data_IF_610098660854
#
_entry.id   IF_610098660854
#
_cell.length_a   1.000
_cell.length_b   1.000
_cell.length_c   1.000
_cell.angle_alpha   90.00
_cell.angle_beta   90.00
_cell.angle_gamma   90.00
#
_symmetry.space_group_name_H-M   'P 1'
#
loop_
_entity.id
_entity.type
_entity.pdbx_description
1 polymer ?
2 non-polymer ?
3 water ?
#
# COMPACT_ATOMS: atom_id res chain seq x y z
N UNK A 17 -25.02 2.00 8.71
CA UNK A 17 -24.77 3.45 8.96
C UNK A 17 -25.24 4.32 7.80
N UNK A 18 -24.85 5.59 7.83
CA UNK A 18 -25.22 6.54 6.80
C UNK A 18 -24.52 7.87 7.07
N UNK A 19 -24.52 8.75 6.09
CA UNK A 19 -23.86 10.05 6.25
C UNK A 19 -24.39 10.74 7.51
N UNK A 20 -25.67 10.51 7.80
CA UNK A 20 -26.33 11.08 8.96
C UNK A 20 -25.41 11.05 10.18
N UNK A 21 -25.32 9.89 10.79
CA UNK A 21 -24.51 9.66 11.98
C UNK A 21 -23.03 10.06 11.92
N UNK A 22 -22.66 10.85 10.91
CA UNK A 22 -21.30 11.28 10.80
C UNK A 22 -21.15 12.79 10.75
N UNK A 23 -20.01 13.25 11.22
CA UNK A 23 -19.71 14.66 11.22
C UNK A 23 -18.55 14.80 10.23
N UNK A 24 -18.89 15.18 9.00
CA UNK A 24 -17.90 15.36 7.94
C UNK A 24 -17.09 16.57 8.30
N UNK A 25 -16.09 16.34 9.14
CA UNK A 25 -15.21 17.37 9.67
C UNK A 25 -14.27 18.01 8.69
N UNK A 26 -13.79 17.26 7.71
CA UNK A 26 -12.86 17.81 6.71
C UNK A 26 -12.52 16.92 5.51
N UNK A 27 -11.87 17.55 4.54
CA UNK A 27 -11.41 16.88 3.33
C UNK A 27 -9.90 16.94 3.48
N UNK A 28 -9.27 15.77 3.51
CA UNK A 28 -7.82 15.65 3.67
C UNK A 28 -7.16 15.14 2.40
N UNK A 29 -7.95 14.62 1.47
CA UNK A 29 -7.38 14.09 0.24
C UNK A 29 -8.32 14.11 -0.95
N UNK A 30 -7.88 14.79 -2.02
CA UNK A 30 -8.65 14.93 -3.26
C UNK A 30 -8.09 14.19 -4.47
N UNK A 31 -8.92 13.35 -5.08
CA UNK A 31 -8.53 12.61 -6.26
C UNK A 31 -9.58 12.73 -7.38
N UNK A 32 -9.39 11.96 -8.45
CA UNK A 32 -10.33 11.97 -9.56
C UNK A 32 -11.37 10.90 -9.26
N UNK A 33 -10.85 9.78 -8.80
CA UNK A 33 -11.60 8.59 -8.42
C UNK A 33 -12.22 8.77 -7.01
N UNK A 34 -11.42 9.22 -6.04
CA UNK A 34 -11.93 9.36 -4.69
C UNK A 34 -11.49 10.58 -3.88
N UNK A 35 -12.27 10.84 -2.83
CA UNK A 35 -12.02 11.91 -1.90
C UNK A 35 -11.88 11.25 -0.54
N UNK A 36 -10.90 11.66 0.25
CA UNK A 36 -10.76 11.06 1.56
C UNK A 36 -11.07 12.10 2.63
N UNK A 37 -12.25 11.95 3.22
CA UNK A 37 -12.70 12.86 4.27
C UNK A 37 -12.16 12.47 5.64
N UNK A 38 -12.17 13.44 6.54
CA UNK A 38 -11.72 13.25 7.92
C UNK A 38 -13.00 13.38 8.71
N UNK A 39 -13.70 12.27 8.86
CA UNK A 39 -14.99 12.22 9.54
C UNK A 39 -15.00 11.59 10.92
N UNK A 40 -16.05 11.89 11.67
CA UNK A 40 -16.21 11.34 13.03
C UNK A 40 -17.61 10.81 13.33
N UNK A 41 -17.66 9.56 13.77
CA UNK A 41 -18.94 8.94 14.10
C UNK A 41 -19.43 9.58 15.38
N UNK A 42 -20.63 10.17 15.32
CA UNK A 42 -21.25 10.85 16.46
C UNK A 42 -21.42 9.92 17.66
N UNK A 43 -22.05 8.77 17.41
CA UNK A 43 -22.30 7.76 18.41
C UNK A 43 -21.07 7.44 19.24
N UNK A 44 -20.02 6.95 18.59
CA UNK A 44 -18.78 6.60 19.29
C UNK A 44 -17.93 7.81 19.59
N UNK A 45 -18.11 8.86 18.79
CA UNK A 45 -17.33 10.10 18.94
C UNK A 45 -15.90 9.88 18.44
N UNK A 46 -15.61 8.64 18.02
CA UNK A 46 -14.30 8.26 17.51
C UNK A 46 -14.11 8.74 16.08
N UNK A 47 -12.87 8.78 15.62
CA UNK A 47 -12.60 9.25 14.28
C UNK A 47 -12.13 8.20 13.29
N UNK A 48 -12.53 8.41 12.04
CA UNK A 48 -12.15 7.53 10.94
C UNK A 48 -12.08 8.38 9.69
N UNK A 49 -11.17 8.01 8.80
CA UNK A 49 -11.05 8.71 7.54
C UNK A 49 -11.98 7.94 6.61
N UNK A 50 -12.98 8.61 6.04
CA UNK A 50 -13.90 7.93 5.12
C UNK A 50 -13.52 8.19 3.65
N UNK A 51 -13.52 7.14 2.85
CA UNK A 51 -13.19 7.25 1.44
C UNK A 51 -14.46 7.37 0.60
N UNK A 52 -14.56 8.46 -0.15
CA UNK A 52 -15.74 8.74 -0.96
C UNK A 52 -15.55 8.65 -2.48
N UNK A 53 -16.19 7.64 -3.07
CA UNK A 53 -16.11 7.45 -4.51
C UNK A 53 -17.45 7.71 -5.17
N UNK A 54 -17.43 8.57 -6.18
CA UNK A 54 -18.63 8.90 -6.94
C UNK A 54 -19.01 7.61 -7.66
N UNK A 55 -20.25 7.15 -7.44
CA UNK A 55 -20.72 5.93 -8.08
C UNK A 55 -20.56 6.08 -9.58
N UNK A 56 -20.91 7.26 -10.08
CA UNK A 56 -20.83 7.59 -11.51
C UNK A 56 -19.45 7.33 -12.10
N UNK A 57 -18.52 6.81 -11.31
CA UNK A 57 -17.18 6.59 -11.82
C UNK A 57 -16.80 5.13 -11.89
N UNK A 58 -17.62 4.28 -11.30
CA UNK A 58 -17.33 2.86 -11.30
C UNK A 58 -18.39 2.09 -12.07
N UNK A 59 -18.43 2.34 -13.39
CA UNK A 59 -19.38 1.66 -14.26
C UNK A 59 -18.64 0.65 -15.12
N UNK A 60 -19.27 -0.50 -15.34
CA UNK A 60 -18.71 -1.60 -16.13
C UNK A 60 -18.13 -2.68 -15.21
N UNK A 61 -18.32 -3.93 -15.59
CA UNK A 61 -17.85 -5.09 -14.83
C UNK A 61 -16.40 -5.05 -14.33
N UNK A 62 -15.55 -4.23 -14.95
CA UNK A 62 -14.15 -4.17 -14.53
C UNK A 62 -13.86 -3.09 -13.47
N UNK A 63 -14.90 -2.54 -12.85
CA UNK A 63 -14.72 -1.51 -11.84
C UNK A 63 -15.29 -1.93 -10.49
N UNK A 64 -16.19 -2.90 -10.53
CA UNK A 64 -16.81 -3.41 -9.32
C UNK A 64 -15.80 -4.31 -8.63
N UNK A 65 -14.87 -4.83 -9.43
CA UNK A 65 -13.81 -5.70 -8.95
C UNK A 65 -12.74 -4.82 -8.31
N UNK A 66 -12.61 -3.60 -8.82
CA UNK A 66 -11.64 -2.66 -8.27
C UNK A 66 -12.12 -2.32 -6.86
N UNK A 67 -13.43 -2.31 -6.67
CA UNK A 67 -14.06 -2.02 -5.38
C UNK A 67 -14.14 -3.23 -4.47
N UNK A 68 -14.72 -4.32 -4.99
CA UNK A 68 -14.88 -5.56 -4.23
C UNK A 68 -13.54 -6.05 -3.72
N UNK A 69 -12.49 -5.76 -4.48
CA UNK A 69 -11.14 -6.16 -4.11
C UNK A 69 -10.63 -5.23 -3.01
N UNK A 70 -10.87 -3.93 -3.15
CA UNK A 70 -10.47 -2.99 -2.10
C UNK A 70 -11.22 -3.43 -0.84
N UNK A 71 -12.46 -3.84 -1.02
CA UNK A 71 -13.31 -4.29 0.07
C UNK A 71 -12.78 -5.63 0.64
N UNK A 72 -12.53 -6.59 -0.24
CA UNK A 72 -12.01 -7.86 0.23
C UNK A 72 -10.69 -7.76 0.97
N UNK A 73 -9.87 -6.78 0.63
CA UNK A 73 -8.59 -6.58 1.32
C UNK A 73 -8.88 -5.89 2.65
N UNK A 74 -9.58 -4.75 2.60
CA UNK A 74 -9.95 -4.01 3.81
C UNK A 74 -10.60 -4.95 4.84
N UNK A 75 -11.15 -6.06 4.37
CA UNK A 75 -11.77 -7.07 5.22
C UNK A 75 -10.65 -8.00 5.69
N UNK A 76 -9.45 -7.45 5.89
CA UNK A 76 -8.31 -8.25 6.30
C UNK A 76 -7.22 -7.46 7.00
N UNK A 77 -7.05 -6.22 6.57
CA UNK A 77 -6.04 -5.35 7.15
C UNK A 77 -6.41 -5.02 8.58
N UNK A 78 -7.65 -5.37 8.92
CA UNK A 78 -8.20 -5.14 10.25
C UNK A 78 -7.47 -6.00 11.29
N UNK A 79 -7.09 -7.20 10.84
CA UNK A 79 -6.40 -8.18 11.67
C UNK A 79 -4.90 -7.91 11.83
N UNK A 80 -4.35 -7.04 10.99
CA UNK A 80 -2.93 -6.75 11.08
C UNK A 80 -2.60 -5.34 11.58
N UNK A 81 -1.56 -5.24 12.44
CA UNK A 81 -1.02 -4.03 13.08
C UNK A 81 -0.50 -2.93 12.17
N UNK A 82 0.03 -3.30 11.00
CA UNK A 82 0.58 -2.28 10.08
C UNK A 82 -0.29 -2.09 8.84
N UNK A 83 -1.52 -2.53 8.95
CA UNK A 83 -2.49 -2.43 7.86
C UNK A 83 -3.77 -1.76 8.34
N UNK A 84 -4.21 -0.78 7.56
CA UNK A 84 -5.40 0.01 7.88
C UNK A 84 -6.71 -0.77 7.98
N UNK A 85 -7.40 -0.60 9.11
CA UNK A 85 -8.67 -1.28 9.32
C UNK A 85 -9.88 -0.63 8.65
N UNK A 86 -10.95 -1.40 8.52
CA UNK A 86 -12.15 -0.89 7.90
C UNK A 86 -13.30 -0.91 8.91
N UNK A 87 -13.79 0.26 9.30
CA UNK A 87 -14.90 0.32 10.26
C UNK A 87 -16.22 -0.14 9.63
N UNK A 88 -16.57 0.47 8.49
CA UNK A 88 -17.81 0.12 7.77
C UNK A 88 -17.88 0.67 6.32
N UNK A 89 -18.86 0.17 5.56
CA UNK A 89 -19.08 0.55 4.14
C UNK A 89 -20.52 0.82 3.75
N UNK A 90 -20.81 2.04 3.30
CA UNK A 90 -22.15 2.39 2.89
C UNK A 90 -22.16 3.21 1.61
N UNK A 91 -23.32 3.29 0.98
CA UNK A 91 -23.48 4.02 -0.26
C UNK A 91 -24.60 5.05 -0.24
N UNK A 92 -24.87 5.60 -1.42
CA UNK A 92 -25.93 6.57 -1.64
C UNK A 92 -26.26 6.41 -3.12
N UNK A 93 -27.23 7.17 -3.61
CA UNK A 93 -27.52 7.04 -5.02
C UNK A 93 -26.28 7.47 -5.78
N UNK A 94 -25.75 8.63 -5.40
CA UNK A 94 -24.57 9.18 -6.05
C UNK A 94 -23.21 8.54 -5.77
N UNK A 95 -23.00 7.92 -4.60
CA UNK A 95 -21.69 7.34 -4.32
C UNK A 95 -21.51 6.12 -3.41
N UNK A 96 -20.25 5.87 -3.03
CA UNK A 96 -19.85 4.78 -2.14
C UNK A 96 -18.90 5.34 -1.09
N UNK A 97 -18.91 4.74 0.10
CA UNK A 97 -18.05 5.23 1.18
C UNK A 97 -17.28 4.15 1.94
N UNK A 98 -16.20 4.56 2.58
CA UNK A 98 -15.40 3.63 3.37
C UNK A 98 -15.00 4.26 4.70
N UNK A 99 -15.66 3.86 5.78
CA UNK A 99 -15.28 4.39 7.08
C UNK A 99 -14.06 3.50 7.31
N UNK A 100 -12.88 4.12 7.31
CA UNK A 100 -11.62 3.42 7.46
C UNK A 100 -10.92 3.82 8.74
N UNK A 101 -9.98 3.00 9.18
CA UNK A 101 -9.20 3.29 10.38
C UNK A 101 -8.45 4.58 10.02
N UNK A 102 -8.26 5.46 10.98
CA UNK A 102 -7.59 6.70 10.66
C UNK A 102 -6.10 6.75 11.05
N UNK A 103 -5.31 7.44 10.23
CA UNK A 103 -3.86 7.58 10.47
C UNK A 103 -3.48 9.05 10.36
N UNK A 104 -2.48 9.47 11.12
CA UNK A 104 -2.09 10.89 11.12
C UNK A 104 -0.59 11.16 11.28
N UNK A 105 0.24 10.27 10.76
CA UNK A 105 1.67 10.50 10.88
C UNK A 105 2.21 11.04 9.58
N UNK A 106 1.45 10.83 8.50
CA UNK A 106 1.88 11.30 7.20
C UNK A 106 2.42 10.15 6.39
N UNK A 107 2.76 10.41 5.14
CA UNK A 107 3.30 9.39 4.26
C UNK A 107 4.81 9.58 4.16
N UNK A 108 5.58 8.50 4.24
CA UNK A 108 7.04 8.60 4.17
C UNK A 108 7.52 9.50 3.04
N UNK A 109 6.66 9.69 2.04
CA UNK A 109 6.97 10.55 0.90
C UNK A 109 7.31 11.95 1.40
N UNK A 110 6.46 12.45 2.29
CA UNK A 110 6.63 13.78 2.91
C UNK A 110 7.83 13.76 3.86
N UNK A 111 7.79 12.81 4.80
CA UNK A 111 8.85 12.66 5.79
C UNK A 111 10.20 12.65 5.10
N UNK A 112 10.25 12.08 3.91
CA UNK A 112 11.49 11.99 3.17
C UNK A 112 11.90 13.36 2.63
N UNK A 113 10.98 13.98 1.91
CA UNK A 113 11.25 15.29 1.34
C UNK A 113 11.71 16.29 2.41
N UNK A 114 11.33 16.04 3.65
CA UNK A 114 11.70 16.92 4.75
C UNK A 114 13.00 16.48 5.40
N UNK A 115 13.62 15.44 4.86
CA UNK A 115 14.88 14.95 5.43
C UNK A 115 15.92 14.36 4.49
N UNK A 116 15.57 14.20 3.22
CA UNK A 116 16.50 13.66 2.23
C UNK A 116 16.81 12.17 2.40
N UNK A 117 17.88 11.86 3.14
CA UNK A 117 18.27 10.47 3.36
C UNK A 117 17.98 10.01 4.80
N UNK A 118 17.81 8.70 4.98
CA UNK A 118 17.53 8.15 6.30
C UNK A 118 18.70 7.33 6.84
N UNK A 119 18.93 7.39 8.15
CA UNK A 119 20.03 6.62 8.74
C UNK A 119 19.71 5.16 8.48
N UNK A 120 20.70 4.38 8.06
CA UNK A 120 20.47 2.97 7.78
C UNK A 120 19.59 2.30 8.86
N UNK A 121 19.81 2.68 10.11
CA UNK A 121 19.04 2.13 11.22
C UNK A 121 17.56 2.45 11.10
N UNK A 122 17.23 3.72 11.01
CA UNK A 122 15.83 4.08 10.89
C UNK A 122 15.25 3.29 9.74
N UNK A 123 15.84 3.48 8.55
CA UNK A 123 15.41 2.79 7.34
C UNK A 123 15.10 1.33 7.62
N UNK A 124 15.96 0.68 8.39
CA UNK A 124 15.77 -0.72 8.71
C UNK A 124 14.46 -0.97 9.44
N UNK A 125 14.21 -0.15 10.46
CA UNK A 125 13.01 -0.28 11.27
C UNK A 125 11.73 -0.22 10.44
N UNK A 126 11.71 0.63 9.42
CA UNK A 126 10.54 0.77 8.59
C UNK A 126 10.34 -0.39 7.63
N UNK A 127 11.40 -0.68 6.88
CA UNK A 127 11.41 -1.78 5.91
C UNK A 127 10.96 -3.06 6.59
N UNK A 128 11.29 -3.19 7.87
CA UNK A 128 10.89 -4.36 8.63
C UNK A 128 9.37 -4.44 8.80
N UNK A 129 8.81 -3.38 9.36
CA UNK A 129 7.39 -3.37 9.61
C UNK A 129 6.59 -3.58 8.35
N UNK A 130 7.15 -3.13 7.23
CA UNK A 130 6.45 -3.27 5.98
C UNK A 130 6.49 -4.72 5.52
N UNK A 131 7.66 -5.33 5.59
CA UNK A 131 7.77 -6.73 5.18
C UNK A 131 6.70 -7.48 5.96
N UNK A 132 6.65 -7.27 7.27
CA UNK A 132 5.67 -7.93 8.11
C UNK A 132 4.30 -7.69 7.54
N UNK A 133 4.02 -6.44 7.22
CA UNK A 133 2.74 -6.13 6.61
C UNK A 133 2.62 -6.91 5.28
N UNK A 134 3.58 -6.73 4.36
CA UNK A 134 3.52 -7.45 3.09
C UNK A 134 3.39 -8.97 3.30
N UNK A 135 4.11 -9.49 4.29
CA UNK A 135 4.08 -10.90 4.58
C UNK A 135 2.68 -11.40 4.93
N UNK A 136 2.01 -10.68 5.82
CA UNK A 136 0.65 -11.03 6.24
C UNK A 136 -0.19 -11.06 4.96
N UNK A 137 -0.09 -10.00 4.18
CA UNK A 137 -0.82 -9.89 2.92
C UNK A 137 -0.63 -11.13 2.09
N UNK A 138 0.61 -11.41 1.72
CA UNK A 138 0.94 -12.58 0.90
C UNK A 138 0.35 -13.84 1.49
N UNK A 139 0.63 -14.06 2.77
CA UNK A 139 0.13 -15.24 3.45
C UNK A 139 -1.38 -15.37 3.26
N UNK A 140 -2.06 -14.24 3.13
CA UNK A 140 -3.51 -14.27 2.92
C UNK A 140 -3.90 -14.34 1.43
N UNK A 141 -2.93 -14.54 0.55
CA UNK A 141 -3.23 -14.63 -0.87
C UNK A 141 -3.43 -13.29 -1.53
N UNK A 142 -2.74 -12.28 -1.01
CA UNK A 142 -2.85 -10.92 -1.53
C UNK A 142 -1.54 -10.32 -2.00
N UNK A 143 -1.62 -9.61 -3.13
CA UNK A 143 -0.48 -8.94 -3.71
C UNK A 143 -0.78 -7.47 -3.67
N UNK A 144 -0.15 -6.77 -2.73
CA UNK A 144 -0.36 -5.35 -2.56
C UNK A 144 -0.26 -4.61 -3.91
N UNK A 145 0.84 -4.83 -4.61
CA UNK A 145 1.03 -4.23 -5.92
C UNK A 145 1.09 -2.71 -6.02
N UNK A 146 0.67 -1.99 -4.98
CA UNK A 146 0.77 -0.54 -5.04
C UNK A 146 1.54 0.03 -3.86
N UNK A 147 2.80 -0.38 -3.77
CA UNK A 147 3.66 0.10 -2.70
C UNK A 147 4.49 1.26 -3.20
N UNK A 148 4.48 2.35 -2.44
CA UNK A 148 5.26 3.53 -2.80
C UNK A 148 5.32 4.39 -1.57
N UNK A 149 6.33 5.25 -1.51
CA UNK A 149 6.53 6.09 -0.35
C UNK A 149 5.29 6.80 0.21
N UNK A 150 4.47 7.38 -0.65
CA UNK A 150 3.31 8.07 -0.11
C UNK A 150 2.14 7.13 0.24
N UNK A 151 2.38 5.83 0.23
CA UNK A 151 1.35 4.86 0.58
C UNK A 151 1.58 4.31 1.98
N UNK A 152 2.80 4.52 2.48
CA UNK A 152 3.16 4.07 3.80
C UNK A 152 2.99 5.27 4.70
N UNK A 153 1.91 5.28 5.45
CA UNK A 153 1.63 6.39 6.35
C UNK A 153 2.27 6.11 7.71
N UNK A 154 2.34 7.13 8.54
CA UNK A 154 2.92 6.98 9.87
C UNK A 154 1.87 6.91 10.97
N UNK A 155 2.11 5.97 11.89
CA UNK A 155 1.27 5.76 13.05
C UNK A 155 1.47 6.99 13.92
N UNK A 156 0.48 7.33 14.73
CA UNK A 156 0.56 8.49 15.61
C UNK A 156 1.95 8.69 16.23
N UNK A 157 2.61 7.60 16.64
CA UNK A 157 3.93 7.71 17.25
C UNK A 157 5.06 7.00 16.51
N UNK A 158 4.83 6.57 15.27
CA UNK A 158 5.90 5.92 14.57
C UNK A 158 5.59 4.77 13.61
N UNK A 159 5.14 3.65 14.13
CA UNK A 159 4.84 2.47 13.32
C UNK A 159 4.17 2.76 11.98
N UNK A 160 4.63 2.09 10.92
CA UNK A 160 4.10 2.30 9.59
C UNK A 160 2.76 1.61 9.39
N UNK A 161 2.14 1.87 8.25
CA UNK A 161 0.85 1.27 7.95
C UNK A 161 0.53 1.36 6.46
N UNK A 162 0.56 0.22 5.79
CA UNK A 162 0.27 0.16 4.37
C UNK A 162 -1.14 0.61 4.04
N UNK A 163 -1.27 1.43 3.01
CA UNK A 163 -2.57 1.94 2.62
C UNK A 163 -2.90 1.78 1.12
N UNK A 164 -4.12 2.15 0.74
CA UNK A 164 -4.53 2.02 -0.66
C UNK A 164 -4.56 0.57 -1.08
N UNK A 165 -5.73 0.07 -1.46
CA UNK A 165 -5.87 -1.33 -1.89
C UNK A 165 -6.55 -1.43 -3.24
N UNK A 166 -6.37 -0.39 -4.06
CA UNK A 166 -6.98 -0.38 -5.37
C UNK A 166 -6.08 -0.88 -6.48
N UNK A 167 -5.27 -1.89 -6.18
CA UNK A 167 -4.35 -2.48 -7.14
C UNK A 167 -3.86 -3.85 -6.66
N UNK A 168 -4.43 -4.32 -5.55
CA UNK A 168 -4.04 -5.62 -5.00
C UNK A 168 -4.66 -6.75 -5.82
N UNK A 169 -4.14 -7.96 -5.63
CA UNK A 169 -4.68 -9.11 -6.34
C UNK A 169 -5.29 -10.02 -5.29
N UNK A 170 -6.54 -10.41 -5.52
CA UNK A 170 -7.30 -11.25 -4.60
C UNK A 170 -6.84 -12.70 -4.51
N UNK A 171 -7.57 -13.45 -3.67
CA UNK A 171 -7.29 -14.85 -3.43
C UNK A 171 -6.26 -15.45 -4.35
N UNK A 172 -5.35 -16.25 -3.79
CA UNK A 172 -4.30 -16.83 -4.60
C UNK A 172 -3.39 -17.69 -3.75
N UNK A 173 -3.34 -18.99 -4.06
CA UNK A 173 -2.49 -19.91 -3.32
C UNK A 173 -1.06 -19.78 -3.80
N UNK A 174 -0.09 -19.94 -2.89
CA UNK A 174 1.30 -19.82 -3.32
C UNK A 174 1.57 -20.68 -4.56
N UNK A 175 2.47 -20.18 -5.41
CA UNK A 175 2.81 -20.90 -6.62
C UNK A 175 2.00 -20.33 -7.76
N UNK A 176 0.88 -19.69 -7.43
CA UNK A 176 0.00 -19.08 -8.42
C UNK A 176 0.67 -17.86 -9.08
N UNK A 177 0.05 -17.33 -10.13
CA UNK A 177 0.63 -16.19 -10.82
C UNK A 177 -0.33 -15.44 -11.72
N UNK A 178 -0.47 -14.14 -11.45
CA UNK A 178 -1.33 -13.27 -12.25
C UNK A 178 -0.47 -12.47 -13.23
N UNK A 179 -1.08 -11.62 -14.05
CA UNK A 179 -0.26 -10.88 -15.00
C UNK A 179 -0.73 -9.49 -15.43
N UNK A 180 -1.61 -8.86 -14.64
CA UNK A 180 -2.11 -7.52 -15.00
C UNK A 180 -0.96 -6.47 -14.89
N UNK A 181 -0.54 -5.94 -16.06
CA UNK A 181 0.50 -4.92 -16.12
C UNK A 181 -0.01 -3.68 -15.39
N UNK A 182 0.55 -3.37 -14.22
CA UNK A 182 0.11 -2.21 -13.47
C UNK A 182 1.09 -1.77 -12.39
N UNK A 183 0.62 -0.92 -11.49
CA UNK A 183 1.46 -0.43 -10.42
C UNK A 183 2.13 0.88 -10.79
N UNK A 184 2.49 1.65 -9.78
CA UNK A 184 3.14 2.94 -9.98
C UNK A 184 4.54 2.73 -10.57
N UNK A 185 4.72 3.12 -11.85
CA UNK A 185 5.91 3.03 -12.69
C UNK A 185 7.27 3.00 -12.01
N UNK A 186 7.55 4.03 -11.22
CA UNK A 186 8.83 4.11 -10.53
C UNK A 186 9.16 2.84 -9.75
N UNK A 187 8.13 2.09 -9.37
CA UNK A 187 8.35 0.87 -8.59
C UNK A 187 8.03 -0.41 -9.34
N UNK A 188 7.44 -0.31 -10.53
CA UNK A 188 7.07 -1.51 -11.28
C UNK A 188 8.26 -2.45 -11.47
N UNK A 189 8.06 -3.71 -11.06
CA UNK A 189 9.06 -4.78 -11.16
C UNK A 189 9.39 -5.21 -12.59
N UNK A 190 10.67 -5.48 -12.86
CA UNK A 190 11.16 -5.92 -14.17
C UNK A 190 10.40 -7.04 -14.90
N UNK A 191 9.92 -8.03 -14.16
CA UNK A 191 9.18 -9.15 -14.77
C UNK A 191 7.80 -8.71 -15.24
N UNK A 192 7.34 -7.60 -14.65
CA UNK A 192 6.06 -7.03 -15.00
C UNK A 192 6.23 -6.37 -16.37
N UNK A 193 7.34 -5.67 -16.52
CA UNK A 193 7.68 -5.03 -17.77
C UNK A 193 7.83 -6.12 -18.85
N UNK A 194 8.48 -7.23 -18.49
CA UNK A 194 8.66 -8.32 -19.44
C UNK A 194 7.34 -9.02 -19.76
N UNK A 195 6.24 -8.46 -19.25
CA UNK A 195 4.94 -9.05 -19.53
C UNK A 195 4.78 -10.49 -19.14
N UNK A 196 5.70 -10.98 -18.32
CA UNK A 196 5.62 -12.36 -17.87
C UNK A 196 4.70 -12.44 -16.65
N UNK A 197 4.08 -13.60 -16.44
CA UNK A 197 3.18 -13.83 -15.30
C UNK A 197 3.98 -13.61 -14.01
N UNK A 198 3.32 -13.24 -12.91
CA UNK A 198 4.06 -13.00 -11.66
C UNK A 198 3.24 -13.17 -10.38
N UNK A 199 3.92 -12.97 -9.25
CA UNK A 199 3.28 -13.10 -7.94
C UNK A 199 3.86 -12.18 -6.87
N UNK A 200 3.95 -12.70 -5.65
CA UNK A 200 4.45 -11.99 -4.47
C UNK A 200 5.79 -11.32 -4.70
N UNK A 201 6.52 -11.78 -5.70
CA UNK A 201 7.84 -11.26 -6.04
C UNK A 201 7.85 -9.78 -6.37
N UNK A 202 6.83 -9.31 -7.05
CA UNK A 202 6.78 -7.93 -7.45
C UNK A 202 6.68 -7.01 -6.24
N UNK A 203 6.13 -7.55 -5.15
CA UNK A 203 5.98 -6.80 -3.90
C UNK A 203 7.31 -6.60 -3.17
N UNK A 204 8.26 -7.49 -3.39
CA UNK A 204 9.56 -7.37 -2.75
C UNK A 204 10.48 -6.47 -3.56
N UNK A 205 10.24 -6.41 -4.85
CA UNK A 205 11.03 -5.56 -5.72
C UNK A 205 10.69 -4.14 -5.29
N UNK A 206 9.39 -3.86 -5.17
CA UNK A 206 8.92 -2.56 -4.76
C UNK A 206 9.59 -2.17 -3.45
N UNK A 207 9.56 -3.08 -2.48
CA UNK A 207 10.14 -2.82 -1.18
C UNK A 207 11.62 -2.45 -1.37
N UNK A 208 12.28 -3.20 -2.25
CA UNK A 208 13.69 -2.96 -2.51
C UNK A 208 13.92 -1.52 -2.88
N UNK A 209 12.99 -1.02 -3.69
CA UNK A 209 13.03 0.35 -4.17
C UNK A 209 12.74 1.32 -3.02
N UNK A 210 11.62 1.10 -2.35
CA UNK A 210 11.22 1.95 -1.23
C UNK A 210 12.40 2.16 -0.28
N UNK A 211 13.17 1.08 -0.12
CA UNK A 211 14.33 1.08 0.74
C UNK A 211 15.49 1.86 0.16
N UNK A 212 15.68 1.77 -1.16
CA UNK A 212 16.78 2.52 -1.78
C UNK A 212 16.46 3.99 -1.58
N UNK A 213 15.21 4.34 -1.86
CA UNK A 213 14.77 5.72 -1.75
C UNK A 213 15.01 6.27 -0.36
N UNK A 214 14.68 5.52 0.68
CA UNK A 214 14.89 5.98 2.05
C UNK A 214 16.37 6.21 2.34
N UNK A 215 17.20 5.19 2.15
CA UNK A 215 18.61 5.36 2.47
C UNK A 215 19.40 6.24 1.52
N UNK A 216 19.15 6.14 0.23
CA UNK A 216 19.87 6.95 -0.76
C UNK A 216 19.21 8.30 -1.00
N UNK A 217 17.97 8.44 -0.54
CA UNK A 217 17.27 9.69 -0.74
C UNK A 217 16.88 9.89 -2.20
N UNK A 218 17.51 9.09 -3.07
CA UNK A 218 17.30 9.15 -4.52
C UNK A 218 16.53 7.90 -4.99
N UNK A 219 16.26 7.82 -6.29
CA UNK A 219 15.60 6.65 -6.84
C UNK A 219 16.72 5.81 -7.44
N UNK A 220 16.46 4.53 -7.68
CA UNK A 220 17.53 3.72 -8.25
C UNK A 220 17.63 3.68 -9.78
N UNK A 221 16.68 4.31 -10.45
CA UNK A 221 16.71 4.32 -11.91
C UNK A 221 16.58 5.70 -12.56
N UNK A 222 17.57 6.03 -13.39
CA UNK A 222 17.66 7.30 -14.12
C UNK A 222 19.05 7.37 -14.72
N UNK A 232 12.66 9.13 -26.83
CA UNK A 232 12.95 9.09 -25.39
C UNK A 232 11.63 9.16 -24.62
N UNK A 233 11.62 9.89 -23.50
CA UNK A 233 10.43 10.07 -22.64
C UNK A 233 10.39 9.21 -21.36
N UNK A 234 9.66 9.68 -20.35
CA UNK A 234 9.54 8.99 -19.05
C UNK A 234 9.39 7.47 -19.16
N UNK A 235 8.18 6.97 -18.96
CA UNK A 235 7.92 5.54 -19.03
C UNK A 235 8.83 4.92 -20.07
N UNK A 236 8.62 5.34 -21.32
CA UNK A 236 9.43 4.87 -22.45
C UNK A 236 10.83 4.55 -21.91
N UNK A 237 11.59 5.61 -21.63
CA UNK A 237 12.95 5.49 -21.10
C UNK A 237 13.03 4.70 -19.79
N UNK A 238 12.40 5.23 -18.75
CA UNK A 238 12.37 4.60 -17.42
C UNK A 238 12.40 3.08 -17.47
N UNK A 239 11.37 2.49 -18.06
CA UNK A 239 11.26 1.06 -18.17
C UNK A 239 12.50 0.36 -18.71
N UNK A 240 13.30 1.07 -19.50
CA UNK A 240 14.52 0.49 -20.05
C UNK A 240 15.62 0.53 -18.99
N UNK A 241 15.62 1.61 -18.21
CA UNK A 241 16.60 1.76 -17.15
C UNK A 241 16.41 0.54 -16.25
N UNK A 242 15.20 0.43 -15.71
CA UNK A 242 14.82 -0.66 -14.83
C UNK A 242 15.28 -2.04 -15.33
N UNK A 243 15.20 -2.24 -16.63
CA UNK A 243 15.54 -3.53 -17.22
C UNK A 243 16.96 -3.76 -17.72
N UNK A 244 17.80 -2.74 -17.63
CA UNK A 244 19.17 -2.93 -18.08
C UNK A 244 20.11 -2.15 -17.16
N UNK A 245 19.70 -0.93 -16.83
CA UNK A 245 20.50 -0.08 -15.98
C UNK A 245 20.88 -0.81 -14.69
N UNK A 246 22.16 -1.11 -14.58
CA UNK A 246 22.68 -1.76 -13.40
C UNK A 246 22.64 -0.67 -12.32
N UNK A 247 21.86 -0.88 -11.28
CA UNK A 247 21.72 0.09 -10.18
C UNK A 247 23.04 0.50 -9.52
N UNK A 248 23.19 1.80 -9.29
CA UNK A 248 24.39 2.33 -8.66
C UNK A 248 24.17 2.52 -7.15
N UNK A 249 24.94 1.79 -6.35
CA UNK A 249 24.86 1.89 -4.90
C UNK A 249 25.85 2.94 -4.37
N UNK A 250 25.43 3.74 -3.39
CA UNK A 250 26.28 4.78 -2.78
C UNK A 250 27.54 4.22 -2.14
N UNK A 251 28.68 4.84 -2.46
CA UNK A 251 29.94 4.40 -1.93
C UNK A 251 30.12 4.84 -0.46
N UNK A 252 29.03 5.21 0.18
CA UNK A 252 29.04 5.62 1.57
C UNK A 252 28.29 4.53 2.32
N UNK A 253 27.34 3.93 1.60
CA UNK A 253 26.50 2.85 2.11
C UNK A 253 27.23 1.70 2.79
N UNK A 254 26.52 0.97 3.64
CA UNK A 254 27.13 -0.16 4.30
C UNK A 254 27.06 -1.40 3.43
N UNK A 255 27.91 -2.36 3.77
CA UNK A 255 28.00 -3.67 3.10
C UNK A 255 26.66 -4.41 3.19
N UNK A 256 26.13 -4.48 4.42
CA UNK A 256 24.87 -5.16 4.65
C UNK A 256 23.81 -4.42 3.85
N UNK A 257 23.68 -3.13 4.13
CA UNK A 257 22.72 -2.25 3.45
C UNK A 257 22.61 -2.53 1.95
N UNK A 258 23.75 -2.42 1.28
CA UNK A 258 23.84 -2.67 -0.15
C UNK A 258 23.26 -4.04 -0.45
N UNK A 259 23.92 -5.06 0.09
CA UNK A 259 23.50 -6.45 -0.10
C UNK A 259 22.00 -6.62 -0.21
N UNK A 260 21.26 -6.12 0.77
CA UNK A 260 19.80 -6.24 0.74
C UNK A 260 19.27 -5.61 -0.51
N UNK A 261 19.72 -4.40 -0.78
CA UNK A 261 19.28 -3.66 -1.94
C UNK A 261 19.53 -4.51 -3.20
N UNK A 262 20.73 -5.09 -3.29
CA UNK A 262 21.09 -5.97 -4.39
C UNK A 262 20.09 -7.14 -4.43
N UNK A 263 19.95 -7.83 -3.31
CA UNK A 263 19.05 -8.95 -3.17
C UNK A 263 17.64 -8.65 -3.65
N UNK A 264 17.07 -7.55 -3.16
CA UNK A 264 15.70 -7.18 -3.49
C UNK A 264 15.57 -6.67 -4.91
N UNK A 265 16.62 -6.05 -5.41
CA UNK A 265 16.57 -5.50 -6.75
C UNK A 265 17.25 -6.39 -7.77
N UNK A 266 17.20 -7.69 -7.51
CA UNK A 266 17.74 -8.68 -8.41
C UNK A 266 16.63 -8.67 -9.46
N UNK A 267 16.97 -8.45 -10.72
CA UNK A 267 15.96 -8.40 -11.76
C UNK A 267 15.34 -9.78 -11.98
N UNK A 268 15.91 -10.80 -11.34
CA UNK A 268 15.36 -12.14 -11.47
C UNK A 268 14.46 -12.47 -10.30
N UNK A 269 13.16 -12.62 -10.56
CA UNK A 269 12.19 -12.93 -9.51
C UNK A 269 12.69 -14.06 -8.63
N UNK A 270 13.19 -15.12 -9.25
CA UNK A 270 13.70 -16.25 -8.49
C UNK A 270 14.89 -15.85 -7.61
N UNK A 271 16.00 -15.49 -8.24
CA UNK A 271 17.20 -15.10 -7.52
C UNK A 271 16.97 -13.90 -6.59
N UNK A 272 15.72 -13.53 -6.35
CA UNK A 272 15.43 -12.36 -5.50
C UNK A 272 15.01 -12.64 -4.07
N UNK A 273 15.59 -11.89 -3.15
CA UNK A 273 15.29 -12.04 -1.74
C UNK A 273 13.77 -12.08 -1.45
N UNK A 274 13.37 -12.95 -0.53
CA UNK A 274 11.97 -13.04 -0.19
C UNK A 274 11.15 -13.75 -1.25
N UNK A 275 11.74 -13.86 -2.44
CA UNK A 275 11.05 -14.48 -3.56
C UNK A 275 11.21 -15.97 -3.62
N UNK A 276 12.19 -16.47 -2.88
CA UNK A 276 12.43 -17.90 -2.81
C UNK A 276 11.19 -18.48 -2.16
N UNK A 277 10.62 -19.57 -2.72
CA UNK A 277 9.42 -20.22 -2.22
C UNK A 277 9.64 -20.91 -0.88
N UNK A 278 8.55 -21.03 -0.12
CA UNK A 278 8.58 -21.68 1.19
C UNK A 278 9.70 -21.21 2.15
N UNK A 279 10.47 -20.21 1.74
CA UNK A 279 11.58 -19.71 2.57
C UNK A 279 11.61 -18.18 2.59
N UNK A 280 11.13 -17.59 1.50
CA UNK A 280 11.11 -16.15 1.34
C UNK A 280 11.26 -15.26 2.55
N UNK A 281 10.21 -15.24 3.37
CA UNK A 281 10.17 -14.40 4.56
C UNK A 281 11.24 -14.78 5.58
N UNK A 282 11.52 -16.07 5.67
CA UNK A 282 12.54 -16.55 6.58
C UNK A 282 13.88 -16.00 6.10
N UNK A 283 14.04 -15.98 4.77
CA UNK A 283 15.24 -15.46 4.11
C UNK A 283 15.41 -14.02 4.54
N UNK A 284 14.40 -13.23 4.22
CA UNK A 284 14.39 -11.83 4.53
C UNK A 284 14.83 -11.66 5.95
N UNK A 285 14.05 -12.19 6.88
CA UNK A 285 14.37 -12.07 8.29
C UNK A 285 15.81 -12.50 8.56
N UNK A 286 16.21 -13.54 7.86
CA UNK A 286 17.56 -14.06 8.04
C UNK A 286 18.63 -13.09 7.60
N UNK A 287 18.40 -12.40 6.48
CA UNK A 287 19.41 -11.49 5.98
C UNK A 287 20.10 -10.59 7.02
N UNK A 288 21.45 -10.49 6.93
CA UNK A 288 22.34 -9.71 7.78
C UNK A 288 21.85 -8.30 8.08
N UNK A 289 21.23 -7.66 7.09
CA UNK A 289 20.70 -6.32 7.25
C UNK A 289 19.73 -6.30 8.44
N UNK A 290 19.06 -7.44 8.67
CA UNK A 290 18.11 -7.58 9.77
C UNK A 290 18.71 -8.45 10.87
N UNK A 291 19.94 -8.13 11.26
CA UNK A 291 20.68 -8.87 12.26
C UNK A 291 20.16 -8.88 13.69
N UNK A 292 19.90 -7.72 14.25
CA UNK A 292 19.44 -7.67 15.64
C UNK A 292 17.93 -7.54 15.77
N UNK A 293 17.23 -7.60 14.64
CA UNK A 293 15.78 -7.46 14.62
C UNK A 293 15.03 -8.67 15.16
N UNK A 294 14.21 -8.45 16.20
CA UNK A 294 13.39 -9.53 16.76
C UNK A 294 11.98 -9.34 16.26
N UNK A 295 11.70 -10.07 15.19
CA UNK A 295 10.42 -9.97 14.52
C UNK A 295 9.17 -10.13 15.40
N UNK A 296 9.01 -11.25 16.10
CA UNK A 296 7.82 -11.45 16.96
C UNK A 296 7.59 -10.28 17.92
N UNK A 297 8.68 -9.58 18.25
CA UNK A 297 8.64 -8.44 19.13
C UNK A 297 8.13 -7.21 18.37
N UNK A 298 8.70 -6.95 17.21
CA UNK A 298 8.25 -5.81 16.44
C UNK A 298 6.85 -6.01 15.85
N UNK A 299 6.55 -7.25 15.48
CA UNK A 299 5.25 -7.62 14.92
C UNK A 299 4.15 -7.21 15.89
N UNK A 300 4.55 -6.94 17.13
CA UNK A 300 3.63 -6.56 18.19
C UNK A 300 3.82 -5.10 18.59
N UNK A 301 4.69 -4.40 17.89
CA UNK A 301 4.97 -2.99 18.16
C UNK A 301 5.69 -2.84 19.50
N UNK A 302 6.46 -3.86 19.85
CA UNK A 302 7.20 -3.83 21.10
C UNK A 302 8.56 -3.18 20.88
N UNK A 303 8.83 -2.76 19.65
CA UNK A 303 10.09 -2.11 19.36
C UNK A 303 9.81 -0.61 19.25
N UNK A 304 10.75 0.20 19.69
CA UNK A 304 10.57 1.66 19.66
C UNK A 304 10.89 2.34 18.34
N UNK A 305 9.91 3.09 17.78
CA UNK A 305 10.10 3.81 16.51
C UNK A 305 11.20 4.86 16.61
N UNK A 306 12.13 4.89 15.63
CA UNK A 306 13.24 5.84 15.61
C UNK A 306 12.78 7.26 15.34
N UNK A 307 11.47 7.46 15.29
CA UNK A 307 10.89 8.77 15.03
C UNK A 307 9.38 8.88 15.31
N UNK A 308 9.03 9.56 16.40
CA UNK A 308 7.64 9.77 16.75
C UNK A 308 7.20 10.99 15.96
N UNK A 309 6.02 10.93 15.35
CA UNK A 309 5.49 12.03 14.54
C UNK A 309 5.17 13.30 15.33
N UNK A 329 -18.27 21.01 6.19
CA UNK A 329 -17.78 20.43 4.94
C UNK A 329 -18.83 19.53 4.30
N UNK A 330 -19.81 20.14 3.65
CA UNK A 330 -20.89 19.39 2.98
C UNK A 330 -20.52 19.00 1.55
N UNK A 331 -20.95 17.82 1.12
CA UNK A 331 -20.66 17.34 -0.23
C UNK A 331 -21.64 17.96 -1.22
N UNK A 332 -21.26 17.94 -2.52
CA UNK A 332 -22.09 18.50 -3.59
C UNK A 332 -23.42 17.74 -3.70
N UNK A 333 -24.52 18.45 -3.99
CA UNK A 333 -25.83 17.81 -4.16
C UNK A 333 -25.78 16.84 -5.32
N UNK A 334 -26.70 15.89 -5.34
CA UNK A 334 -26.71 14.91 -6.42
C UNK A 334 -27.27 15.57 -7.67
N UNK A 335 -26.67 15.26 -8.83
CA UNK A 335 -27.13 15.80 -10.09
C UNK A 335 -28.01 14.74 -10.72
N UNK A 336 -29.33 14.90 -10.58
CA UNK A 336 -30.28 13.94 -11.13
C UNK A 336 -29.93 13.65 -12.59
N UNK A 337 -29.45 14.69 -13.30
CA UNK A 337 -29.04 14.58 -14.69
C UNK A 337 -28.11 13.37 -14.86
N UNK A 338 -27.34 13.07 -13.81
CA UNK A 338 -26.38 11.97 -13.81
C UNK A 338 -26.89 10.76 -13.05
N UNK A 339 -27.27 10.98 -11.80
CA UNK A 339 -27.80 9.96 -10.92
C UNK A 339 -28.90 9.13 -11.60
N UNK A 340 -29.90 9.81 -12.15
CA UNK A 340 -31.00 9.13 -12.83
C UNK A 340 -30.49 8.11 -13.82
N UNK A 341 -29.26 8.27 -14.29
CA UNK A 341 -28.66 7.37 -15.27
C UNK A 341 -27.82 6.21 -14.69
N UNK A 342 -27.81 6.07 -13.36
CA UNK A 342 -27.02 5.03 -12.70
C UNK A 342 -27.73 3.67 -12.54
N UNK A 343 -26.98 2.60 -12.76
CA UNK A 343 -27.48 1.24 -12.67
C UNK A 343 -27.97 0.80 -11.30
N UNK A 344 -27.25 1.21 -10.25
CA UNK A 344 -27.59 0.88 -8.87
C UNK A 344 -27.62 -0.63 -8.63
N UNK A 345 -27.85 -1.39 -9.70
CA UNK A 345 -27.92 -2.83 -9.62
C UNK A 345 -26.58 -3.38 -9.13
N UNK A 346 -25.52 -3.11 -9.91
CA UNK A 346 -24.19 -3.57 -9.57
C UNK A 346 -23.68 -2.90 -8.30
N UNK A 347 -24.53 -2.82 -7.28
CA UNK A 347 -24.14 -2.18 -6.02
C UNK A 347 -24.71 -2.91 -4.79
N UNK A 348 -24.95 -4.21 -4.91
CA UNK A 348 -25.52 -5.00 -3.81
C UNK A 348 -24.52 -5.64 -2.85
N UNK A 349 -24.80 -5.48 -1.56
CA UNK A 349 -23.94 -6.05 -0.54
C UNK A 349 -22.80 -5.14 -0.20
N UNK A 350 -22.71 -4.00 -0.88
CA UNK A 350 -21.63 -3.06 -0.60
C UNK A 350 -21.59 -2.78 0.89
N UNK A 351 -22.77 -2.62 1.47
CA UNK A 351 -22.88 -2.35 2.90
C UNK A 351 -22.21 -3.49 3.64
N UNK A 352 -21.56 -3.15 4.74
CA UNK A 352 -20.87 -4.14 5.55
C UNK A 352 -20.18 -3.41 6.70
N UNK A 353 -20.49 -3.84 7.92
CA UNK A 353 -19.88 -3.23 9.10
C UNK A 353 -18.94 -4.26 9.69
N UNK A 354 -17.74 -3.83 10.06
CA UNK A 354 -16.76 -4.74 10.63
C UNK A 354 -17.10 -5.08 12.08
N UNK A 355 -17.53 -6.32 12.33
CA UNK A 355 -17.90 -6.81 13.66
C UNK A 355 -16.84 -6.75 14.77
N UNK A 356 -15.59 -7.06 14.43
CA UNK A 356 -14.49 -7.06 15.40
C UNK A 356 -14.41 -5.77 16.20
X LIG B 1 -0.09 10.78 -1.12
X LIG B 1 -1.18 10.38 -0.24
X LIG B 1 -1.40 11.13 1.00
X LIG B 1 -1.96 9.21 -0.72
X LIG B 1 -3.11 8.83 0.21
X LIG B 1 -3.00 7.33 0.45
X LIG B 1 -4.12 6.89 1.30
X LIG B 1 -4.18 7.15 2.64
X LIG B 1 -5.20 6.18 0.89
X LIG B 1 -5.61 5.66 -0.37
X LIG B 1 -6.82 4.95 -0.49
X LIG B 1 -7.66 4.75 0.64
X LIG B 1 -7.27 5.27 1.92
X LIG B 1 -6.04 5.98 2.03
X LIG B 1 -5.37 6.59 3.10
X LIG B 1 -5.76 6.70 4.57
X LIG B 1 -6.32 5.61 5.40
X LIG B 1 -6.56 4.43 4.96
X LIG B 1 -6.58 5.94 6.68
X LIG B 1 -6.24 7.20 6.80
X LIG B 1 -6.38 7.79 7.92
X LIG B 1 -5.70 7.82 5.55
X LIG B 1 -5.21 9.27 5.41
X LIG B 1 -5.30 10.15 4.29
X LIG B 1 -5.84 10.07 2.95
X LIG B 1 -5.73 11.18 2.09
X LIG B 1 -5.09 12.35 2.55
X LIG B 1 -4.55 12.45 3.87
X LIG B 1 -4.66 11.33 4.76
X LIG B 1 -4.25 11.12 6.05
X LIG B 1 -4.56 9.87 6.49
#
# INVERSE_FOLDING_TARGET
>A
EKEAMNTRESGKASSSLGLQDFDLLRVIGRGSYAKVLLVRLKKTDRIYAMKVVKKELVNDDEDIDWVQTEKHVFEQASNHPFLVGLHSCFQTESRLFFVIEYVNGGDLMFHMQRQRKLPEEHARFYSAEISLALNYLHERGIIYRDLKLDNVLLDSEGHIKLTDYGMCKEGLRPGDTTSTFCGTPNYIAPEILRGEDYGFSVDWWALGVLMFEMMAGRSPFDIVGSSDNPDQNTEDYLFQVILEKQIRIPRSMSVKAASVLKSFLNKDPKERLGCLPQTGFADIQGHPFFRNVDWDMMEQKQVVPPFKPNISGEFGLDNFDSQFTNERVQLTPDDDDIVRKIDQSEFEGFEYINPLLMSAEECV
>B hetero
1 BI1 CBD NBC CBE CBB CBA CAY NAH CAW CAE CAF CAA CAB CAC CAD CAG CAI CAT OAZ NAU CAV OAX CAJ CAK CAM CAP CAQ CAR CAS CAN NAO CAL
#
